data_IF_267826667726
#
_entry.id   IF_267826667726
#
_cell.length_a   1.000
_cell.length_b   1.000
_cell.length_c   1.000
_cell.angle_alpha   90.00
_cell.angle_beta   90.00
_cell.angle_gamma   90.00
#
_symmetry.space_group_name_H-M   'P 1'
#
loop_
_entity.id
_entity.type
_entity.pdbx_description
1 polymer ?
#
# COMPACT_ATOMS: atom_id res chain seq x y z
N UNK A 1 19.78 0.75 1.18
CA UNK A 1 18.89 0.82 2.94
C UNK A 1 19.11 0.78 3.63
N UNK A 2 20.12 0.52 4.25
CA UNK A 2 21.07 0.52 5.34
C UNK A 2 20.77 2.13 6.31
N UNK A 3 20.81 3.36 5.18
CA UNK A 3 20.37 4.69 6.04
C UNK A 3 19.46 5.06 6.17
N UNK A 4 18.06 4.68 5.59
CA UNK A 4 16.93 4.81 5.89
C UNK A 4 16.15 3.85 6.59
N UNK A 5 17.03 3.80 7.49
CA UNK A 5 17.10 2.04 9.00
C UNK A 5 17.62 2.72 10.05
N UNK A 6 18.26 4.10 9.62
CA UNK A 6 19.30 4.85 11.00
C UNK A 6 18.81 5.79 11.21
N UNK A 7 18.52 6.29 12.47
CA UNK A 7 17.36 7.34 13.02
C UNK A 7 18.33 8.03 12.65
N UNK A 8 19.66 8.14 13.02
CA UNK A 8 20.66 9.87 13.18
C UNK A 8 20.41 10.36 11.65
N UNK A 9 20.05 9.47 10.49
CA UNK A 9 19.81 10.06 8.92
C UNK A 9 18.69 10.25 8.91
N UNK A 10 17.22 10.62 9.63
CA UNK A 10 16.16 10.52 9.10
C UNK A 10 15.98 12.39 8.83
N UNK A 11 16.68 13.46 9.52
CA UNK A 11 16.82 14.85 9.29
C UNK A 11 17.37 14.80 7.97
N UNK A 12 18.65 14.19 7.72
CA UNK A 12 19.36 14.38 6.48
C UNK A 12 18.85 14.05 5.03
N UNK A 13 17.90 13.07 5.24
CA UNK A 13 17.30 12.38 4.03
C UNK A 13 15.58 12.68 4.18
N UNK A 14 15.33 13.92 5.21
CA UNK A 14 13.88 14.54 4.71
C UNK A 14 14.31 15.56 4.44
N UNK A 15 15.75 16.61 4.85
CA UNK A 15 15.86 17.59 3.69
C UNK A 15 16.15 17.18 2.44
N UNK A 16 16.93 16.10 1.95
CA UNK A 16 17.34 16.04 0.36
C UNK A 16 15.75 15.63 -0.34
N UNK A 17 14.91 14.98 0.37
CA UNK A 17 13.14 14.86 0.08
C UNK A 17 12.74 16.17 0.08
N UNK A 18 12.58 17.49 0.86
CA UNK A 18 12.49 18.60 0.60
C UNK A 18 12.63 18.88 -0.02
N UNK A 19 13.74 19.67 -0.39
CA UNK A 19 14.93 20.18 -1.44
C UNK A 19 14.36 19.56 -2.57
N UNK A 20 14.03 18.40 -2.94
CA UNK A 20 13.31 17.59 -4.70
C UNK A 20 11.86 18.21 -4.33
N UNK A 21 10.96 18.48 -3.34
CA UNK A 21 9.77 18.77 -3.23
C UNK A 21 9.86 20.70 -3.89
N UNK A 22 10.77 21.32 -3.50
CA UNK A 22 10.72 22.70 -3.38
C UNK A 22 11.05 23.08 -5.19
N UNK A 23 12.16 21.93 -5.56
CA UNK A 23 12.47 22.03 -6.78
C UNK A 23 12.14 21.78 -7.64
N UNK A 24 10.97 20.53 -7.50
CA UNK A 24 10.08 20.55 -7.97
C UNK A 24 8.79 21.68 -7.88
N UNK A 25 8.10 22.42 -7.22
CA UNK A 25 7.45 23.27 -7.37
C UNK A 25 7.61 24.29 -8.18
N UNK A 26 9.32 24.37 -7.67
CA UNK A 26 9.74 26.12 -8.84
C UNK A 26 9.91 25.38 -10.23
N UNK A 27 9.58 24.42 -10.69
CA UNK A 27 9.64 23.63 -11.72
C UNK A 27 7.96 23.95 -12.51
N UNK A 28 7.42 23.83 -11.80
CA UNK A 28 5.83 24.02 -11.70
C UNK A 28 5.49 22.95 -11.98
N UNK A 29 5.89 21.94 -11.56
CA UNK A 29 5.41 20.25 -11.43
C UNK A 29 3.88 20.51 -10.62
N UNK A 30 2.97 19.81 -11.05
CA UNK A 30 1.96 19.49 -10.20
C UNK A 30 1.55 18.36 -9.14
N UNK A 31 2.26 17.55 -9.47
CA UNK A 31 1.68 16.16 -8.68
C UNK A 31 3.60 15.69 -8.73
N UNK A 32 3.75 15.51 -7.21
CA UNK A 32 5.29 14.85 -6.60
C UNK A 32 4.85 13.35 -5.62
N UNK A 33 5.08 12.66 -6.31
CA UNK A 33 5.16 11.30 -5.38
C UNK A 33 6.24 10.93 -4.51
N UNK A 34 5.67 10.52 -3.52
CA UNK A 34 6.57 9.67 -2.42
C UNK A 34 7.25 8.52 -2.79
N UNK A 35 8.15 7.93 -3.74
CA UNK A 35 8.55 6.80 -3.98
C UNK A 35 9.18 5.51 -2.67
N UNK A 36 8.55 4.74 -2.56
CA UNK A 36 9.16 3.47 -1.91
C UNK A 36 9.49 4.17 -0.56
N UNK A 37 10.82 4.00 -0.26
CA UNK A 37 11.18 4.26 1.55
C UNK A 37 10.96 6.25 1.81
N UNK A 38 10.81 6.84 0.82
CA UNK A 38 10.88 7.77 0.79
C UNK A 38 9.26 8.54 1.23
N UNK A 39 8.22 7.42 1.39
CA UNK A 39 6.86 7.96 2.45
C UNK A 39 6.88 7.19 3.38
N UNK A 40 7.74 7.04 3.80
CA UNK A 40 8.03 6.05 5.72
C UNK A 40 7.18 6.65 6.53
N UNK A 41 6.33 5.60 7.39
CA UNK A 41 5.69 6.70 8.76
C UNK A 41 6.18 7.18 9.36
N UNK A 42 7.24 6.33 10.00
CA UNK A 42 8.21 6.75 11.17
C UNK A 42 9.47 7.84 10.43
N UNK A 43 9.61 8.31 9.35
CA UNK A 43 10.22 9.24 8.54
C UNK A 43 9.85 10.61 8.26
N UNK A 44 8.80 10.63 7.77
CA UNK A 44 7.64 12.17 7.38
C UNK A 44 6.53 11.90 7.35
N UNK A 45 5.90 10.50 8.37
CA UNK A 45 4.45 10.91 8.30
C UNK A 45 3.89 10.44 6.76
N UNK A 46 4.86 9.66 5.88
CA UNK A 46 4.13 9.24 4.58
C UNK A 46 3.72 11.15 4.14
N UNK A 47 4.96 11.94 3.96
CA UNK A 47 4.78 13.28 3.40
C UNK A 47 4.60 14.16 4.51
N UNK A 48 3.31 13.63 5.18
CA UNK A 48 2.52 15.22 5.58
C UNK A 48 3.74 16.11 6.87
N UNK A 49 4.91 15.76 6.62
CA UNK A 49 5.82 16.73 7.49
C UNK A 49 6.45 17.75 6.56
N UNK A 50 6.36 17.89 5.33
CA UNK A 50 6.30 18.42 4.14
C UNK A 50 5.30 19.15 3.80
N UNK A 51 3.95 18.80 3.79
CA UNK A 51 3.06 19.91 3.88
C UNK A 51 3.28 20.89 5.17
N UNK A 52 3.26 20.38 6.43
CA UNK A 52 3.12 21.03 7.52
C UNK A 52 4.81 22.08 7.56
N UNK A 53 5.73 21.68 6.70
CA UNK A 53 6.36 22.85 7.05
C UNK A 53 6.64 24.17 5.76
N UNK A 54 5.97 23.03 4.88
CA UNK A 54 5.18 24.18 3.47
C UNK A 54 3.67 24.30 3.35
N UNK A 55 3.11 25.25 4.04
CA UNK A 55 2.07 25.19 3.68
C UNK A 55 1.14 25.66 2.48
N UNK A 56 2.35 26.56 2.17
CA UNK A 56 1.80 27.20 0.72
C UNK A 56 2.45 26.37 -0.45
N UNK A 57 2.78 25.11 -0.43
CA UNK A 57 3.16 24.15 -1.33
C UNK A 57 1.69 24.18 -2.56
N UNK A 58 2.26 24.24 -4.07
CA UNK A 58 0.87 24.20 -5.30
C UNK A 58 1.12 22.73 -5.62
N UNK A 59 2.43 22.57 -5.64
CA UNK A 59 2.56 20.96 -6.31
C UNK A 59 1.57 20.10 -5.08
N UNK A 60 1.20 19.07 -5.65
CA UNK A 60 0.04 17.86 -4.29
C UNK A 60 1.12 16.92 -4.18
N UNK A 61 1.29 15.94 -2.96
CA UNK A 61 2.15 15.02 -2.49
C UNK A 61 0.72 14.09 -2.49
N UNK A 62 1.82 12.65 -3.41
CA UNK A 62 0.84 11.72 -3.69
C UNK A 62 1.80 10.45 -2.95
N UNK A 63 1.28 10.17 -1.60
CA UNK A 63 2.35 9.37 -1.44
C UNK A 63 1.70 7.80 -1.73
N UNK A 64 0.25 7.50 -2.73
CA UNK A 64 -0.49 6.49 -3.69
C UNK A 64 -0.69 5.22 -2.66
N UNK A 65 -1.10 5.60 -1.35
CA UNK A 65 -1.78 4.76 -0.39
C UNK A 65 -3.20 4.22 -1.06
N UNK A 66 -3.89 4.75 -2.00
CA UNK A 66 -5.75 4.69 -2.19
C UNK A 66 -5.42 3.91 -2.98
N UNK A 67 -4.50 3.72 -3.85
CA UNK A 67 -4.33 2.87 -4.89
C UNK A 67 -3.85 1.26 -4.73
N UNK A 68 -2.87 1.69 -3.90
CA UNK A 68 -2.55 0.22 -3.26
C UNK A 68 -2.99 -0.63 -2.93
N UNK A 69 -4.16 0.16 -1.85
CA UNK A 69 -5.51 -0.61 -0.83
C UNK A 69 -6.22 -0.41 -2.17
N UNK A 70 -6.84 0.11 -3.15
CA UNK A 70 -7.75 -0.89 -4.52
C UNK A 70 -7.18 -1.66 -4.61
N UNK A 71 -5.69 -2.03 -5.37
CA UNK A 71 -5.37 -3.07 -6.12
C UNK A 71 -5.23 -3.95 -4.53
N UNK A 72 -5.15 -3.92 -3.87
CA UNK A 72 -5.12 -5.01 -2.95
C UNK A 72 -6.48 -5.54 -2.59
N UNK A 73 -7.59 -5.02 -2.62
CA UNK A 73 -9.10 -5.17 -2.06
C UNK A 73 -9.42 -6.15 -3.76
N UNK A 74 -8.78 -5.29 -4.74
CA UNK A 74 -9.24 -6.04 -6.05
C UNK A 74 -8.64 -7.29 -6.55
N UNK A 75 -7.88 -7.63 -5.58
CA UNK A 75 -6.68 -9.15 -5.76
C UNK A 75 -7.69 -10.03 -5.04
N UNK A 76 -8.32 -9.84 -4.08
CA UNK A 76 -8.77 -11.02 -3.65
C UNK A 76 -9.79 -11.91 -3.95
N UNK A 77 -9.82 -12.93 -3.87
CA UNK A 77 -10.60 -13.87 -5.04
C UNK A 77 -11.90 -13.54 -4.34
N UNK A 78 -12.76 -13.39 -5.37
CA UNK A 78 -14.52 -13.79 -5.32
C UNK A 78 -14.65 -15.23 -4.13
N UNK A 79 -15.13 -14.59 -3.22
CA UNK A 79 -16.26 -15.54 -2.41
C UNK A 79 -15.08 -15.64 -0.94
N UNK A 80 -14.17 -15.05 -0.96
CA UNK A 80 -12.97 -15.31 -0.02
C UNK A 80 -13.95 -14.27 1.53
N UNK A 81 -14.39 -16.04 2.46
CA UNK A 81 -14.95 -15.31 3.35
C UNK A 81 -13.97 -14.80 5.11
N UNK A 82 -13.01 -15.13 4.62
CA UNK A 82 -12.07 -15.00 5.86
C UNK A 82 -10.79 -14.19 5.44
N UNK A 83 -10.37 -13.26 5.71
CA UNK A 83 -8.74 -13.00 5.51
C UNK A 83 -7.59 -13.08 7.07
N UNK A 84 -6.71 -13.05 7.27
CA UNK A 84 -5.69 -12.65 8.32
C UNK A 84 -4.53 -11.65 8.05
N UNK A 85 -4.53 -10.78 8.96
CA UNK A 85 -3.29 -9.99 8.77
C UNK A 85 -2.23 -10.02 9.34
N UNK A 86 -1.00 -10.13 8.46
CA UNK A 86 0.65 -11.18 8.71
C UNK A 86 1.74 -9.77 8.54
N UNK A 87 2.80 -9.42 9.07
CA UNK A 87 3.46 -8.84 9.12
C UNK A 87 3.49 -7.33 9.85
N UNK A 88 4.19 -6.53 9.41
CA UNK A 88 3.98 -4.88 10.09
C UNK A 88 2.40 -4.64 9.68
N UNK A 89 1.49 -3.85 10.73
CA UNK A 89 0.39 -3.69 10.54
C UNK A 89 0.52 -2.12 10.62
N UNK A 90 0.24 -1.49 9.44
CA UNK A 90 0.21 -0.20 9.24
C UNK A 90 -1.10 1.16 8.94
N UNK A 91 -1.13 1.96 8.20
CA UNK A 91 -2.30 2.42 7.73
C UNK A 91 -2.78 2.10 6.89
N UNK A 92 -2.14 1.51 5.19
CA UNK A 92 -2.78 0.58 4.44
C UNK A 92 -3.26 -0.70 4.96
N UNK A 93 -2.66 -1.64 6.10
CA UNK A 93 -3.91 -2.55 6.46
C UNK A 93 -4.64 -2.20 7.42
N UNK A 94 -4.47 -0.78 7.92
CA UNK A 94 -5.57 -0.32 8.95
C UNK A 94 -7.27 -0.14 7.58
N UNK A 95 -6.82 0.52 6.26
CA UNK A 95 -7.75 1.10 5.82
C UNK A 95 -8.58 -0.62 4.88
N UNK A 96 -7.52 -1.60 5.02
CA UNK A 96 -7.87 -2.79 4.00
C UNK A 96 -8.87 -3.23 5.35
N UNK A 97 -8.71 -3.49 6.28
CA UNK A 97 -9.36 -3.94 7.40
C UNK A 97 -10.47 -3.47 7.08
N UNK A 98 -10.85 -2.22 7.75
CA UNK A 98 -12.28 -1.57 7.87
C UNK A 98 -12.71 -1.88 6.48
N UNK A 99 -12.11 -1.84 5.23
CA UNK A 99 -12.77 -2.14 3.93
C UNK A 99 -13.57 -3.47 3.85
N UNK A 100 -12.78 -4.56 4.45
CA UNK A 100 -12.72 -5.73 4.32
C UNK A 100 -14.18 -6.33 5.51
N UNK A 101 -14.08 -5.34 6.00
CA UNK A 101 -14.70 -5.63 7.73
C UNK A 101 -16.57 -4.88 7.06
N UNK A 102 -16.72 -4.12 6.38
CA UNK A 102 -18.06 -3.40 5.78
C UNK A 102 -18.17 -4.08 4.61
N UNK A 103 -17.46 -4.78 3.84
CA UNK A 103 -17.71 -6.02 2.80
C UNK A 103 -18.45 -7.39 2.98
N UNK A 104 -18.39 -7.10 4.92
CA UNK A 104 -18.63 -8.65 5.29
C UNK A 104 -18.26 -9.95 5.22
N UNK A 105 -16.67 -9.55 5.42
CA UNK A 105 -15.29 -10.44 5.44
C UNK A 105 -14.79 -10.50 6.25
N UNK A 106 -14.65 -11.81 7.11
CA UNK A 106 -14.05 -11.88 8.43
C UNK A 106 -12.38 -11.02 8.64
N UNK A 107 -12.40 -10.59 9.13
CA UNK A 107 -10.36 -10.53 9.21
C UNK A 107 -10.07 -10.59 10.97
N UNK A 108 -9.45 -10.95 10.55
CA UNK A 108 -8.61 -11.41 11.86
C UNK A 108 -7.39 -10.47 12.11
N UNK A 109 -6.90 -10.06 13.05
CA UNK A 109 -5.48 -9.19 13.78
C UNK A 109 -4.80 -9.86 14.95
N UNK A 110 -3.95 -10.14 14.74
CA UNK A 110 -2.81 -10.86 15.88
C UNK A 110 -2.87 -9.57 17.03
N UNK A 111 -2.67 -8.67 16.73
CA UNK A 111 -1.90 -7.71 17.56
C UNK A 111 -2.94 -7.01 18.07
N UNK A 112 -3.39 -6.88 19.61
CA UNK A 112 -4.80 -6.62 20.51
C UNK A 112 -4.26 -5.13 20.38
N UNK A 113 -3.60 -4.14 20.28
CA UNK A 113 -3.35 -2.93 19.70
C UNK A 113 -4.03 -2.65 18.82
N UNK A 114 -3.82 -3.33 17.61
CA UNK A 114 -4.43 -3.30 16.24
C UNK A 114 -5.67 -3.17 16.21
N UNK A 115 -6.22 -4.62 17.09
CA UNK A 115 -7.47 -4.85 17.16
C UNK A 115 -9.08 -4.21 18.05
N UNK A 116 -8.05 -3.51 18.94
CA UNK A 116 -8.83 -2.20 19.69
C UNK A 116 -9.04 -1.22 18.67
N UNK A 117 -7.55 -0.40 18.11
CA UNK A 117 -7.89 0.58 17.39
C UNK A 117 -8.52 0.54 16.05
N UNK A 118 -8.82 -0.45 15.57
CA UNK A 118 -10.28 -0.73 14.23
C UNK A 118 -11.01 -1.23 14.99
N UNK A 119 -11.57 -1.68 16.00
CA UNK A 119 -12.68 -2.00 16.64
C UNK A 119 -13.28 -0.19 16.88
N UNK A 120 -12.59 0.56 17.47
CA UNK A 120 -13.28 1.77 18.09
C UNK A 120 -13.69 2.75 16.31
N UNK A 121 -13.08 2.45 15.26
CA UNK A 121 -12.64 3.02 13.95
C UNK A 121 -14.39 2.59 12.99
N UNK A 122 -14.31 1.33 13.43
CA UNK A 122 -15.60 0.53 12.98
C UNK A 122 -17.20 1.26 13.68
N UNK A 123 -18.03 1.65 12.65
CA UNK A 123 -19.43 1.87 13.47
C UNK A 123 -20.50 0.82 13.38
N UNK A 124 -20.68 -0.08 12.32
CA UNK A 124 -21.47 -0.79 12.87
C UNK A 124 -21.51 -2.00 13.15
N UNK A 125 -22.20 -2.28 14.11
CA UNK A 125 -22.18 -3.48 15.18
C UNK A 125 -22.25 -4.70 14.00
N UNK A 126 -22.46 -4.76 12.53
CA UNK A 126 -22.17 -5.88 11.42
C UNK A 126 -20.66 -6.43 10.93
N UNK A 127 -20.23 -4.70 10.83
CA UNK A 127 -18.82 -4.45 10.76
C UNK A 127 -17.68 -5.13 11.77
N UNK A 128 -18.26 -4.73 12.99
CA UNK A 128 -17.34 -4.99 14.06
C UNK A 128 -17.17 -6.66 14.09
N UNK A 129 -18.85 -7.07 14.06
CA UNK A 129 -18.59 -8.91 14.30
C UNK A 129 -17.97 -9.15 13.10
N UNK A 130 -17.38 -8.56 12.26
CA UNK A 130 -16.21 -9.38 11.51
C UNK A 130 -14.40 -9.55 11.46
N UNK A 131 -14.41 -8.46 12.82
CA UNK A 131 -13.33 -7.98 13.46
C UNK A 131 -13.11 -9.07 14.33
N UNK A 132 -12.06 -9.82 14.42
CA UNK A 132 -11.64 -11.28 15.20
C UNK A 132 -10.37 -10.74 15.63
N UNK A 133 -9.99 -10.85 16.89
CA UNK A 133 -8.72 -10.80 17.55
C UNK A 133 -8.05 -12.35 17.34
N UNK A 134 -7.08 -13.38 16.35
CA UNK A 134 -6.80 -14.43 16.52
C UNK A 134 -4.93 -14.45 15.86
N UNK A 135 -4.70 -15.58 16.82
CA UNK A 135 -3.35 -15.72 16.12
C UNK A 135 -3.11 -16.94 15.79
N UNK A 136 -4.65 -17.88 15.01
CA UNK A 136 -4.43 -18.77 14.55
C UNK A 136 -4.00 -18.62 12.50
N UNK A 137 -3.55 -19.29 12.60
CA UNK A 137 -2.68 -19.70 11.06
C UNK A 137 -3.73 -20.28 9.87
N UNK A 138 -5.03 -20.81 10.31
CA UNK A 138 -5.81 -21.71 9.67
C UNK A 138 -6.58 -20.75 7.94
N UNK A 139 -6.38 -19.48 8.15
CA UNK A 139 -6.85 -18.66 7.14
C UNK A 139 -6.26 -19.12 5.70
N UNK A 140 -6.60 -19.33 4.81
CA UNK A 140 -6.80 -19.46 3.55
C UNK A 140 -6.20 -18.47 2.29
N UNK A 141 -6.26 -16.96 3.03
CA UNK A 141 -5.99 -15.77 2.13
C UNK A 141 -5.55 -14.66 3.41
N UNK A 142 -4.24 -14.32 3.32
CA UNK A 142 -3.19 -13.90 3.98
C UNK A 142 -2.93 -12.42 3.52
N UNK A 143 -3.65 -11.43 4.21
CA UNK A 143 -2.58 -9.81 3.87
C UNK A 143 -1.87 -9.51 4.72
N UNK A 144 -0.46 -9.52 3.97
CA UNK A 144 1.06 -9.52 4.52
C UNK A 144 1.49 -8.08 4.19
N UNK A 145 1.95 -7.41 5.51
CA UNK A 145 2.98 -6.49 5.05
C UNK A 145 4.47 -6.63 5.31
N UNK A 146 5.37 -5.88 5.44
CA UNK A 146 6.56 -5.93 5.30
C UNK A 146 6.68 -6.70 6.93
N UNK A 147 8.03 -7.51 7.19
CA UNK A 147 8.58 -7.81 8.36
C UNK A 147 8.11 -9.15 8.64
N UNK A 148 6.82 -9.63 7.28
CA UNK A 148 6.67 -11.24 7.51
C UNK A 148 7.76 -12.34 7.53
N UNK A 149 8.17 -13.01 8.96
CA UNK A 149 9.09 -14.03 8.73
C UNK A 149 8.86 -15.47 8.11
N UNK A 150 10.26 -15.91 8.24
CA UNK A 150 9.73 -17.22 7.63
C UNK A 150 8.90 -18.30 8.47
N UNK A 151 9.22 -18.31 9.61
CA UNK A 151 8.51 -18.98 10.95
C UNK A 151 7.19 -18.69 10.86
N UNK A 152 6.81 -17.99 10.51
CA UNK A 152 5.50 -16.81 10.35
C UNK A 152 4.79 -17.81 8.86
N UNK A 153 5.50 -18.23 8.22
CA UNK A 153 4.77 -18.70 6.43
C UNK A 153 4.90 -19.92 7.09
N UNK A 154 6.06 -20.57 7.35
CA UNK A 154 5.55 -21.95 7.96
C UNK A 154 4.36 -22.37 8.65
N UNK A 155 3.63 -21.48 9.08
CA UNK A 155 2.91 -21.67 9.79
C UNK A 155 0.89 -21.78 8.75
N UNK A 156 1.30 -21.47 7.96
CA UNK A 156 0.59 -21.45 7.16
C UNK A 156 -0.27 -22.71 6.71
N UNK A 157 -1.32 -23.00 5.95
CA UNK A 157 -1.86 -24.41 5.27
C UNK A 157 -1.33 -24.20 3.96
N UNK A 158 -1.18 -25.02 3.47
CA UNK A 158 -0.66 -25.76 1.98
C UNK A 158 -2.03 -25.16 1.19
N UNK A 159 -1.80 -24.35 -0.03
CA UNK A 159 -2.09 -23.48 -0.89
C UNK A 159 -2.51 -22.51 -0.53
N UNK A 160 -2.51 -21.55 0.71
CA UNK A 160 -2.41 -20.42 1.24
C UNK A 160 -2.35 -19.56 -0.15
N UNK A 161 -3.30 -18.35 -0.16
CA UNK A 161 -2.86 -16.94 -0.97
C UNK A 161 -2.90 -16.36 0.05
N UNK A 162 -1.24 -16.06 -0.45
CA UNK A 162 -0.25 -14.42 0.04
C UNK A 162 0.04 -13.54 -0.39
N UNK A 163 -0.99 -12.06 -0.22
CA UNK A 163 -1.73 -11.03 -1.16
C UNK A 163 -0.85 -9.96 -0.17
N UNK A 164 0.48 -9.13 -0.25
CA UNK A 164 1.29 -8.26 0.12
C UNK A 164 0.52 -6.84 -0.29
N UNK A 165 0.87 -6.31 0.92
CA UNK A 165 -0.09 -4.69 0.90
C UNK A 165 1.44 -3.88 1.30
N UNK A 166 2.60 -4.37 1.06
CA UNK A 166 3.58 -3.93 1.47
C UNK A 166 4.41 -3.43 -0.22
N UNK A 167 5.23 -2.30 0.06
CA UNK A 167 6.18 -1.76 -0.54
C UNK A 167 7.40 -3.05 -1.61
N UNK A 168 7.62 -3.88 -0.55
CA UNK A 168 8.41 -4.50 -1.17
C UNK A 168 8.05 -5.94 -0.68
N UNK A 169 8.36 -7.09 -1.51
CA UNK A 169 7.22 -8.47 -1.39
C UNK A 169 8.28 -9.30 -0.41
N UNK A 170 7.65 -10.07 -0.08
CA UNK A 170 8.29 -11.15 1.07
C UNK A 170 8.78 -11.79 0.36
N UNK A 171 9.61 -12.33 1.16
CA UNK A 171 10.16 -13.74 1.01
C UNK A 171 9.59 -15.02 0.97
N UNK A 172 9.61 -15.43 -0.59
CA UNK A 172 8.95 -16.94 -0.40
C UNK A 172 9.51 -17.96 0.31
N UNK A 173 9.34 -18.14 1.47
CA UNK A 173 9.65 -18.93 2.16
C UNK A 173 8.74 -20.52 2.43
N UNK A 174 7.62 -20.45 1.62
CA UNK A 174 6.81 -21.36 1.82
C UNK A 174 6.29 -21.73 0.60
N UNK A 175 6.98 -22.94 -0.09
CA UNK A 175 6.79 -23.56 -1.64
C UNK A 175 5.54 -23.57 -1.98
N UNK A 176 4.29 -24.35 -0.82
CA UNK A 176 3.29 -24.89 -1.61
C UNK A 176 2.05 -23.95 -1.10
N UNK A 177 2.74 -22.67 -1.23
CA UNK A 177 1.38 -21.44 -0.95
C UNK A 177 1.70 -20.68 -2.42
N UNK A 178 0.83 -19.60 -2.46
CA UNK A 178 0.75 -18.97 -3.91
C UNK A 178 0.85 -17.48 -3.50
N UNK A 179 1.81 -16.70 -4.38
CA UNK A 179 2.09 -15.50 -4.08
C UNK A 179 1.63 -14.44 -4.74
N UNK A 180 1.04 -13.18 -4.31
CA UNK A 180 0.89 -12.12 -5.40
C UNK A 180 2.21 -11.44 -5.59
N UNK A 181 2.48 -10.38 -6.05
CA UNK A 181 3.28 -9.47 -6.68
C UNK A 181 2.81 -8.36 -5.20
N UNK A 182 3.75 -7.17 -5.03
CA UNK A 182 3.27 -6.49 -4.32
C UNK A 182 2.40 -5.61 -5.07
N UNK A 183 1.50 -4.47 -4.62
CA UNK A 183 0.25 -3.86 -5.51
C UNK A 183 1.06 -3.27 -6.45
N UNK A 184 0.60 -3.56 -7.75
CA UNK A 184 1.14 -3.08 -8.67
C UNK A 184 0.01 -3.42 -10.12
N UNK A 185 0.10 -2.45 -11.24
CA UNK A 185 -0.26 -2.93 -12.16
C UNK A 185 0.11 -2.91 -13.62
N UNK A 186 -0.38 -3.40 -14.82
CA UNK A 186 0.20 -3.94 -15.96
C UNK A 186 0.10 -2.11 -16.52
N UNK A 187 1.31 -1.37 -17.34
CA UNK A 187 0.99 -0.22 -17.46
C UNK A 187 0.51 0.25 -19.20
N UNK A 188 -0.51 0.74 -19.50
CA UNK A 188 -1.14 1.25 -20.82
C UNK A 188 0.10 0.88 -22.09
N UNK A 189 -0.21 0.79 -22.99
CA UNK A 189 0.77 0.21 -24.08
C UNK A 189 1.39 1.76 -24.60
N UNK A 190 0.22 2.81 -24.24
CA UNK A 190 1.28 3.81 -24.72
C UNK A 190 2.17 4.79 -23.73
N UNK A 191 2.56 4.10 -23.18
CA UNK A 191 3.35 4.48 -22.05
C UNK A 191 4.77 3.70 -22.28
N UNK A 192 5.93 4.58 -22.71
CA UNK A 192 6.52 3.83 -23.73
C UNK A 192 7.92 3.67 -22.47
N UNK A 193 9.15 3.33 -22.68
CA UNK A 193 10.21 3.21 -22.50
C UNK A 193 10.21 3.00 -20.54
N UNK A 194 9.30 2.14 -20.21
CA UNK A 194 8.60 1.68 -18.70
C UNK A 194 9.61 0.44 -18.65
N UNK A 195 10.91 1.01 -18.33
CA UNK A 195 11.40 -0.29 -17.67
C UNK A 195 10.99 -0.19 -16.07
N UNK A 196 11.17 -1.37 -15.42
CA UNK A 196 10.79 -1.54 -14.23
C UNK A 196 11.64 -0.61 -13.08
N UNK A 197 11.66 0.20 -12.16
CA UNK A 197 12.24 0.66 -11.34
C UNK A 197 12.76 -0.03 -9.97
N UNK A 198 11.45 -1.23 -9.79
CA UNK A 198 11.33 -2.37 -8.60
C UNK A 198 11.55 -3.54 -9.11
N UNK A 199 12.93 -3.65 -9.13
CA UNK A 199 13.92 -5.39 -9.84
C UNK A 199 12.83 -6.47 -9.69
N UNK A 200 11.66 -6.21 -8.58
CA UNK A 200 10.80 -7.89 -8.38
C UNK A 200 10.06 -7.37 -9.46
N UNK A 201 9.78 -6.46 -9.76
CA UNK A 201 8.40 -6.27 -11.11
C UNK A 201 8.85 -6.43 -12.80
N UNK A 202 7.87 -6.95 -13.64
CA UNK A 202 9.20 -7.38 -14.94
C UNK A 202 8.38 -6.22 -16.14
N UNK A 203 8.73 -6.24 -16.90
CA UNK A 203 8.44 -5.17 -17.77
C UNK A 203 7.21 -4.67 -18.00
N UNK A 204 7.21 -3.48 -18.03
CA UNK A 204 5.58 -2.85 -18.09
C UNK A 204 5.19 -3.11 -16.99
N UNK A 205 5.54 -3.37 -15.94
CA UNK A 205 4.48 -3.56 -14.82
C UNK A 205 5.16 -2.50 -13.70
N UNK A 206 4.39 -1.68 -12.94
CA UNK A 206 4.31 -0.33 -11.95
C UNK A 206 4.01 -0.79 -10.57
N UNK A 207 4.27 -0.01 -9.64
CA UNK A 207 3.75 0.30 -8.62
C UNK A 207 3.04 0.85 -8.55
N UNK A 208 1.72 0.60 -7.76
CA UNK A 208 0.20 1.38 -7.28
C UNK A 208 0.70 2.39 -6.54
N UNK A 209 1.40 2.51 -6.26
CA UNK A 209 2.19 3.66 -5.22
C UNK A 209 2.16 4.73 -6.40
N UNK A 210 3.54 4.74 -7.25
CA UNK A 210 4.21 5.27 -8.53
C UNK A 210 2.53 6.07 -9.44
N UNK A 211 2.08 4.90 -9.85
CA UNK A 211 0.77 5.00 -10.94
C UNK A 211 -0.25 5.98 -10.17
N UNK A 212 -0.57 5.77 -8.46
CA UNK A 212 -1.12 7.06 -8.22
C UNK A 212 -0.83 8.37 -8.31
N UNK A 213 0.12 8.70 -8.22
CA UNK A 213 0.25 10.29 -9.04
C UNK A 213 0.55 10.29 -10.24
N UNK A 214 0.53 9.59 -10.75
CA UNK A 214 0.18 9.85 -12.32
C UNK A 214 -1.24 9.48 -12.92
N UNK A 215 -1.83 9.31 -12.32
CA UNK A 215 -3.37 9.24 -11.97
C UNK A 215 -4.02 10.39 -11.22
N UNK A 216 -3.59 10.89 -10.59
CA UNK A 216 -3.90 12.18 -9.64
C UNK A 216 -3.23 13.46 -10.75
N UNK A 217 -2.31 13.15 -11.52
CA UNK A 217 -1.70 14.55 -12.31
C UNK A 217 -2.58 14.53 -13.97
N UNK A 218 -3.03 13.15 -14.16
CA UNK A 218 -3.91 12.71 -15.30
C UNK A 218 -4.93 13.72 -15.01
N UNK A 219 -6.04 13.05 -13.59
CA UNK A 219 -7.77 13.61 -13.01
C UNK A 219 -7.46 15.38 -12.89
N UNK A 220 -5.96 15.83 -12.55
CA UNK A 220 -6.24 17.52 -12.45
C UNK A 220 -6.19 17.21 -11.06
N UNK A 221 -6.94 15.87 -10.43
CA UNK A 221 -6.53 16.14 -8.44
C UNK A 221 -6.08 16.94 -7.75
N UNK A 222 -6.76 18.34 -7.35
CA UNK A 222 -5.64 19.41 -6.56
C UNK A 222 -5.90 18.75 -5.10
N UNK A 223 -5.40 18.11 -4.69
CA UNK A 223 -5.39 17.32 -3.19
C UNK A 223 -4.01 16.40 -2.47
N UNK A 224 -3.77 17.03 -1.60
CA UNK A 224 -2.56 15.86 -1.39
C UNK A 224 -2.99 14.28 -0.55
N UNK A 225 -2.38 13.52 -0.79
CA UNK A 225 -2.84 12.13 -0.68
C UNK A 225 -1.43 11.70 0.11
N UNK A 226 -1.16 12.37 1.82
CA UNK A 226 0.12 11.93 2.78
C UNK A 226 -0.71 11.85 3.63
N UNK A 227 0.36 11.65 5.01
CA UNK A 227 -0.26 10.85 6.53
C UNK A 227 -1.37 10.17 6.74
N UNK A 228 -1.77 10.34 7.53
CA UNK A 228 -3.09 8.97 7.83
C UNK A 228 -4.21 8.49 6.92
N UNK A 229 -4.61 10.22 6.32
CA UNK A 229 -5.97 9.97 5.41
C UNK A 229 -5.10 9.57 3.95
N UNK A 230 -6.09 8.96 3.71
CA UNK A 230 -6.51 7.95 1.98
C UNK A 230 -7.88 8.95 1.28
N UNK A 231 -7.27 9.42 -0.08
CA UNK A 231 -8.10 9.85 -0.84
C UNK A 231 -9.45 9.60 -0.80
N UNK A 232 -10.00 8.76 -2.16
CA UNK A 232 -10.96 7.56 -2.40
C UNK A 232 -10.02 6.64 -3.23
N UNK A 233 -10.75 5.85 -2.65
CA UNK A 233 -9.84 3.87 -2.91
C UNK A 233 -10.59 3.83 -4.48
N UNK A 234 -12.18 4.01 -4.38
CA UNK A 234 -12.91 3.91 -5.21
C UNK A 234 -12.49 4.21 -6.87
N UNK A 235 -12.88 6.13 -6.58
CA UNK A 235 -12.42 7.10 -7.64
C UNK A 235 -10.94 6.46 -8.29
N UNK A 236 -10.03 6.43 -7.17
CA UNK A 236 -8.66 5.94 -7.66
C UNK A 236 -8.64 4.79 -8.70
N UNK A 237 -9.07 3.64 -8.15
CA UNK A 237 -9.69 2.62 -8.89
C UNK A 237 -10.08 2.51 -10.25
N UNK A 238 -11.29 3.33 -10.14
CA UNK A 238 -11.70 3.71 -11.68
C UNK A 238 -11.07 4.68 -12.81
N UNK A 239 -10.72 5.84 -12.05
CA UNK A 239 -9.27 6.33 -12.72
C UNK A 239 -8.32 5.75 -13.48
N UNK A 240 -7.31 4.80 -12.87
CA UNK A 240 -6.82 3.71 -13.23
C UNK A 240 -6.95 2.85 -14.53
N UNK A 241 -8.24 2.36 -14.25
CA UNK A 241 -8.70 1.35 -15.30
C UNK A 241 -8.84 2.72 -16.58
N UNK A 242 -9.54 3.52 -16.32
CA UNK A 242 -9.56 4.22 -17.28
C UNK A 242 -8.62 5.34 -18.49
N UNK A 243 -7.64 5.02 -17.66
CA UNK A 243 -5.94 5.79 -17.59
C UNK A 243 -5.48 4.62 -18.43
N UNK A 244 -5.93 3.36 -18.68
CA UNK A 244 -5.33 1.80 -19.16
C UNK A 244 -4.41 0.87 -18.25
N UNK A 245 -4.35 1.68 -17.02
CA UNK A 245 -3.73 0.77 -16.32
C UNK A 245 -4.38 -0.79 -16.18
N UNK A 246 -4.18 -2.43 -15.75
CA UNK A 246 -4.79 -3.44 -15.68
C UNK A 246 -4.01 -4.31 -14.51
N UNK A 247 -5.02 -4.45 -13.81
CA UNK A 247 -4.39 -5.59 -12.55
C UNK A 247 -3.68 -6.40 -12.79
N UNK A 248 -2.32 -7.25 -11.88
CA UNK A 248 -2.26 -8.27 -12.18
C UNK A 248 -2.21 -9.07 -10.93
N UNK A 249 -2.31 -10.54 -11.24
CA UNK A 249 -2.89 -11.07 -9.85
C UNK A 249 -1.60 -12.49 -9.70
N UNK A 250 -0.15 -12.29 -10.62
CA UNK A 250 0.15 -13.39 -10.56
C UNK A 250 1.70 -12.70 -10.01
N UNK A 251 2.64 -13.48 -9.28
CA UNK A 251 3.82 -13.05 -8.98
C UNK A 251 4.89 -13.65 -10.14
N UNK A 252 5.85 -12.91 -10.88
CA UNK A 252 6.77 -12.93 -11.47
C UNK A 252 7.99 -13.76 -11.49
N UNK A 253 8.28 -14.29 -10.10
CA UNK A 253 9.84 -14.97 -9.41
C UNK A 253 9.31 -15.83 -8.67
#
# INVERSE_FOLDING_TARGET
MTQYLMEGERETINSLIEESILEAEAKGVKVFTLGLLNQGEKLNNSGELFIRRNPKLKVKLVDGSSLAIAVVLNSIPRGTTQVVFRGNFNKIASYLALALCEKGIQVAITQEKDYERLKSKLKSVHAQDKLVFSRDYSQNTWLVGEGLTKEEQTMASKGTLIIPYSRFPPEKARKDCFYHTTPSMLTPKYLENVDSCENWLPRRVMSAWRIAGIVHGLEGWNVNECGNEVFNIDKVWEASIRHGFSPIMKSFT
#
